data_IF_078870836464
#
_entry.id   IF_078870836464
#
_cell.length_a   1.000
_cell.length_b   1.000
_cell.length_c   1.000
_cell.angle_alpha   90.00
_cell.angle_beta   90.00
_cell.angle_gamma   90.00
#
_symmetry.space_group_name_H-M   'P 1'
#
loop_
_entity.id
_entity.type
_entity.pdbx_description
1 polymer ?
#
# COMPACT_ATOMS: atom_id res chain seq x y z
N UNK A 1 -10.13 -20.87 -12.07
CA UNK A 1 -9.67 -19.62 -11.73
C UNK A 1 -10.58 -18.84 -11.83
N UNK A 2 -11.66 -18.01 -10.93
CA UNK A 2 -12.65 -17.28 -11.10
C UNK A 2 -12.46 -16.05 -10.32
N UNK A 3 -13.19 -14.71 -10.96
CA UNK A 3 -13.21 -13.73 -10.14
C UNK A 3 -14.85 -13.50 -9.32
N UNK A 4 -14.16 -13.98 -8.34
CA UNK A 4 -15.57 -13.67 -6.96
C UNK A 4 -16.59 -12.34 -6.85
N UNK A 5 -15.31 -11.28 -7.06
CA UNK A 5 -15.51 -9.71 -6.60
C UNK A 5 -14.61 -9.00 -7.57
N UNK A 6 -14.91 -7.70 -7.81
CA UNK A 6 -14.38 -6.45 -8.57
C UNK A 6 -14.46 -5.29 -7.64
N UNK A 7 -13.80 -4.83 -7.68
CA UNK A 7 -14.00 -3.13 -7.38
C UNK A 7 -13.36 -1.96 -7.80
N UNK A 8 -14.20 -0.94 -8.52
CA UNK A 8 -13.67 0.43 -8.81
C UNK A 8 -12.97 1.12 -7.92
N UNK A 9 -11.71 1.24 -7.52
CA UNK A 9 -10.72 2.40 -6.71
C UNK A 9 -10.66 4.01 -7.47
N UNK A 10 -11.34 4.23 -8.61
CA UNK A 10 -11.24 5.52 -8.92
C UNK A 10 -9.52 5.92 -9.06
N UNK A 11 -8.70 5.45 -8.53
CA UNK A 11 -7.12 5.83 -8.73
C UNK A 11 -6.20 5.46 -9.84
N UNK A 12 -6.30 6.30 -10.69
CA UNK A 12 -5.72 6.18 -12.13
C UNK A 12 -4.10 5.70 -11.84
N UNK A 13 -3.74 4.20 -12.52
CA UNK A 13 -2.78 3.38 -12.49
C UNK A 13 -1.28 4.07 -12.67
N UNK A 14 -1.42 4.73 -13.46
CA UNK A 14 0.03 5.50 -13.98
C UNK A 14 0.12 6.95 -13.38
N UNK A 15 -0.63 7.16 -12.02
CA UNK A 15 -0.35 7.91 -11.08
C UNK A 15 0.40 7.67 -9.76
N UNK A 16 0.00 5.57 -9.99
CA UNK A 16 0.39 5.02 -8.84
C UNK A 16 2.20 4.97 -9.11
N UNK A 17 2.63 4.24 -8.05
CA UNK A 17 4.10 4.14 -7.96
C UNK A 17 4.18 2.57 -8.20
N UNK A 18 3.49 1.68 -6.93
CA UNK A 18 3.32 1.08 -6.31
C UNK A 18 2.03 0.11 -6.07
N UNK A 19 1.95 -0.50 -5.69
CA UNK A 19 0.69 -0.97 -4.83
C UNK A 19 0.33 -2.68 -4.16
N UNK A 20 -0.04 -2.42 -2.89
CA UNK A 20 -0.34 -3.77 -2.46
C UNK A 20 -1.57 -3.95 -1.29
N UNK A 21 -1.57 -5.04 -0.99
CA UNK A 21 -2.86 -5.30 -0.13
C UNK A 21 -2.92 -6.13 1.11
N UNK A 22 -3.17 -5.66 2.36
CA UNK A 22 -3.29 -6.05 3.59
C UNK A 22 -5.24 -6.12 4.01
N UNK A 23 -5.03 -7.59 4.42
CA UNK A 23 -6.70 -7.75 5.06
C UNK A 23 -7.83 -7.03 4.38
N UNK A 24 -7.68 -7.13 3.05
CA UNK A 24 -8.75 -6.65 1.89
C UNK A 24 -8.87 -4.61 2.00
N UNK A 25 -7.63 -4.26 2.03
CA UNK A 25 -7.13 -3.18 1.97
C UNK A 25 -5.91 -2.95 0.80
N UNK A 26 -6.35 -2.22 0.25
CA UNK A 26 -5.34 -1.44 -0.92
C UNK A 26 -4.58 -0.61 -0.94
N UNK A 27 -3.26 -0.39 -0.49
CA UNK A 27 -2.68 0.80 -0.07
C UNK A 27 -1.51 0.65 -1.39
N UNK A 28 -2.01 2.04 -1.93
CA UNK A 28 -0.79 2.88 -3.30
C UNK A 28 -0.31 3.54 -2.97
N UNK A 29 1.12 3.75 -3.31
CA UNK A 29 2.32 4.46 -3.28
C UNK A 29 1.74 5.67 -4.96
N UNK A 30 1.98 7.25 -4.31
CA UNK A 30 1.83 8.04 -5.37
C UNK A 30 3.14 8.24 -5.99
N UNK A 31 4.25 7.49 -6.00
CA UNK A 31 5.41 7.85 -6.79
C UNK A 31 6.56 6.11 -7.01
N UNK A 32 7.01 5.86 -7.86
CA UNK A 32 8.18 4.71 -7.46
C UNK A 32 9.13 5.45 -7.60
N UNK A 33 9.71 6.71 -7.45
CA UNK A 33 10.85 7.28 -7.09
C UNK A 33 11.13 7.67 -5.77
N UNK A 34 12.26 7.88 -5.40
CA UNK A 34 12.65 8.81 -3.92
C UNK A 34 11.55 9.86 -3.50
N UNK A 35 11.53 9.78 -2.11
CA UNK A 35 9.98 10.10 -1.57
C UNK A 35 8.89 10.28 -1.67
N UNK A 36 8.92 8.61 -1.84
CA UNK A 36 7.66 8.19 -2.20
C UNK A 36 6.78 7.95 -0.66
N UNK A 37 5.29 7.88 -0.43
CA UNK A 37 4.58 7.43 0.20
C UNK A 37 3.49 6.83 -0.18
N UNK A 38 3.02 5.79 0.86
CA UNK A 38 1.38 5.29 1.12
C UNK A 38 0.55 6.09 1.14
N UNK A 39 -0.10 6.44 -0.17
CA UNK A 39 -0.83 8.01 -0.39
C UNK A 39 -2.33 7.85 -0.27
N UNK A 40 -2.82 6.77 -0.58
CA UNK A 40 -4.20 6.25 -0.76
C UNK A 40 -4.22 4.97 -0.06
N UNK A 41 -5.53 4.41 0.23
CA UNK A 41 -6.49 3.54 1.14
C UNK A 41 -7.62 3.17 0.38
N UNK A 42 -7.75 2.29 -0.21
CA UNK A 42 -9.19 1.40 -0.43
C UNK A 42 -9.64 0.24 0.31
N UNK A 43 -10.35 0.65 1.19
CA UNK A 43 -11.10 -0.63 1.77
C UNK A 43 -12.41 -1.47 0.91
N UNK A 44 -11.97 -2.57 0.42
CA UNK A 44 -12.97 -3.37 -0.10
C UNK A 44 -14.30 -3.93 0.42
N UNK A 45 -14.41 -3.83 1.48
CA UNK A 45 -14.89 -4.07 2.36
C UNK A 45 -15.92 -3.15 2.52
N UNK A 46 -15.90 -1.81 2.70
CA UNK A 46 -16.77 -0.65 3.09
C UNK A 46 -16.80 0.11 1.13
N UNK A 47 -16.38 -0.64 0.64
CA UNK A 47 -15.97 0.16 -1.24
C UNK A 47 -15.51 1.55 -0.91
N UNK A 48 -15.15 2.03 0.25
CA UNK A 48 -14.65 3.23 0.35
C UNK A 48 -13.19 3.27 0.39
N UNK A 49 -12.40 4.70 0.31
CA UNK A 49 -11.07 5.16 0.14
C UNK A 49 -10.87 6.31 1.06
N UNK A 50 -9.35 6.55 1.89
CA UNK A 50 -8.70 7.35 2.45
C UNK A 50 -7.34 8.11 1.57
N UNK A 51 -7.10 8.86 1.61
CA UNK A 51 -5.78 9.66 1.51
C UNK A 51 -4.82 9.50 2.95
N UNK A 52 -3.85 8.91 2.62
CA UNK A 52 -2.98 8.69 3.86
C UNK A 52 -1.39 9.65 3.71
N UNK A 53 -0.46 9.73 4.27
CA UNK A 53 0.31 9.95 4.31
C UNK A 53 1.59 9.24 5.32
N UNK A 54 1.95 8.07 4.41
CA UNK A 54 2.68 7.68 5.39
C UNK A 54 3.81 7.05 4.50
N UNK A 55 5.04 7.93 5.15
CA UNK A 55 6.38 7.71 4.04
C UNK A 55 7.12 6.55 3.76
N UNK A 56 7.32 6.34 2.64
CA UNK A 56 7.95 5.63 1.95
C UNK A 56 9.60 5.66 1.91
N UNK A 57 10.40 4.80 2.30
CA UNK A 57 11.72 5.10 2.13
C UNK A 57 12.17 4.04 0.84
N UNK A 58 11.92 4.40 0.03
CA UNK A 58 12.88 4.04 -1.54
C UNK A 58 14.79 4.46 -1.49
N UNK A 59 15.18 3.42 -0.97
CA UNK A 59 16.51 3.60 -0.65
C UNK A 59 17.22 3.89 -2.38
N UNK A 60 17.13 3.07 -3.42
CA UNK A 60 17.35 2.58 -4.62
C UNK A 60 16.92 3.41 -5.49
N UNK A 61 16.00 4.52 -5.47
CA UNK A 61 15.34 5.48 -6.38
C UNK A 61 14.44 4.79 -7.45
N UNK A 62 14.35 3.59 -7.47
CA UNK A 62 13.23 3.23 -8.21
C UNK A 62 12.89 1.67 -8.37
N UNK A 63 11.54 1.45 -7.85
CA UNK A 63 10.74 0.37 -7.48
C UNK A 63 10.00 0.28 -8.38
N UNK A 64 10.24 -1.61 -9.26
CA UNK A 64 9.31 -2.02 -10.16
C UNK A 64 8.50 -3.00 -9.40
N UNK A 65 8.00 -3.62 -8.10
CA UNK A 65 7.42 -4.75 -7.90
C UNK A 65 7.77 -4.29 -6.22
N UNK A 66 6.45 -4.12 -5.52
CA UNK A 66 5.78 -4.35 -4.05
C UNK A 66 4.90 -5.36 -3.73
N UNK A 67 5.22 -6.22 -2.93
CA UNK A 67 4.39 -7.50 -2.40
C UNK A 67 4.32 -7.69 -1.18
N UNK A 68 2.94 -7.99 -0.45
CA UNK A 68 3.04 -8.04 0.92
C UNK A 68 2.94 -9.68 1.14
N UNK A 69 3.75 -10.36 2.16
CA UNK A 69 3.76 -11.32 2.33
C UNK A 69 3.09 -11.32 4.06
N UNK A 70 1.91 -11.78 4.74
CA UNK A 70 0.93 -12.15 5.38
C UNK A 70 2.10 -12.80 6.47
N UNK A 71 2.67 -14.01 6.37
CA UNK A 71 3.57 -14.80 7.33
C UNK A 71 4.26 -13.97 7.53
N UNK A 72 4.72 -13.42 7.44
CA UNK A 72 6.28 -12.56 8.06
C UNK A 72 5.84 -11.39 8.14
N UNK A 73 4.59 -10.49 7.37
CA UNK A 73 4.29 -9.43 7.72
C UNK A 73 5.72 -8.04 7.53
N UNK A 74 5.84 -8.43 5.92
CA UNK A 74 7.04 -7.48 5.35
C UNK A 74 6.53 -7.42 4.16
N UNK A 75 6.84 -6.24 3.66
CA UNK A 75 6.86 -6.06 2.01
C UNK A 75 8.53 -6.42 0.94
N UNK A 76 7.72 -7.19 0.18
CA UNK A 76 9.23 -7.42 -0.67
C UNK A 76 9.28 -6.66 -1.85
N UNK A 77 10.39 -6.07 -2.03
CA UNK A 77 10.42 -5.13 -3.15
C UNK A 77 11.82 -5.30 -4.07
N UNK A 78 11.35 -5.27 -5.39
CA UNK A 78 12.62 -4.70 -6.32
C UNK A 78 12.57 -3.25 -6.70
N UNK A 79 13.83 -3.31 -6.14
CA UNK A 79 14.50 -1.66 -6.45
C UNK A 79 15.53 -1.57 -7.37
N UNK A 80 15.56 -1.01 -8.23
CA UNK A 80 16.82 -1.03 -9.02
C UNK A 80 17.67 -2.08 -9.33
N UNK A 81 17.53 -3.63 -9.46
CA UNK A 81 18.17 -4.36 -9.03
C UNK A 81 18.43 -5.32 -8.05
N UNK A 82 18.08 -4.54 -7.25
CA UNK A 82 17.94 -4.77 -5.85
C UNK A 82 17.00 -5.85 -4.71
N UNK A 83 16.84 -6.74 -4.33
CA UNK A 83 16.02 -7.58 -3.67
C UNK A 83 15.88 -6.90 -1.91
N UNK A 84 14.72 -5.79 -1.63
CA UNK A 84 14.79 -5.00 -0.49
C UNK A 84 13.61 -5.74 0.53
N UNK A 85 13.40 -5.96 1.60
CA UNK A 85 13.06 -6.41 2.67
C UNK A 85 12.22 -5.19 3.56
N UNK A 86 10.79 -4.93 3.58
CA UNK A 86 10.35 -3.51 4.84
C UNK A 86 9.21 -4.15 5.58
N UNK A 87 9.66 -4.51 6.75
CA UNK A 87 9.17 -4.60 8.08
C UNK A 87 7.54 -3.79 7.91
N UNK A 88 6.55 -4.54 8.00
CA UNK A 88 5.48 -3.73 8.19
C UNK A 88 5.08 -3.66 9.61
N UNK A 89 4.41 -2.46 10.24
CA UNK A 89 3.57 -2.24 11.50
C UNK A 89 2.35 -1.74 11.03
N UNK A 90 1.60 -2.62 11.27
CA UNK A 90 0.07 -2.16 11.37
C UNK A 90 -0.34 -1.35 12.95
N UNK A 91 -0.96 -0.50 13.26
CA UNK A 91 -1.93 0.13 14.06
C UNK A 91 -3.31 -0.05 13.95
N UNK A 92 -3.59 -0.56 15.07
CA UNK A 92 -5.29 -0.77 15.09
C UNK A 92 -5.49 0.67 15.55
N UNK A 93 -6.12 1.69 15.49
CA UNK A 93 -6.57 2.65 16.27
C UNK A 93 -8.00 2.57 16.20
N UNK A 94 -8.77 1.93 17.75
CA UNK A 94 -9.82 2.08 18.30
C UNK A 94 -9.96 3.47 18.75
N UNK A 95 -10.52 4.03 18.28
CA UNK A 95 -11.52 5.36 18.07
C UNK A 95 -12.90 5.35 18.59
N UNK A 96 -12.08 5.89 20.11
CA UNK A 96 -13.88 5.68 21.73
C UNK A 96 -14.46 6.79 21.13
N UNK A 97 -15.94 6.85 21.40
CA UNK A 97 -16.97 7.45 20.81
C UNK A 97 -16.50 8.96 22.34
N UNK A 98 -15.75 10.29 21.06
CA UNK A 98 -15.12 11.31 22.36
C UNK A 98 -14.00 11.89 21.76
N UNK A 99 -13.23 10.93 20.76
CA UNK A 99 -12.05 11.36 20.14
C UNK A 99 -12.76 12.66 19.37
N UNK A 100 -12.29 13.65 19.18
CA UNK A 100 -12.38 15.04 18.34
C UNK A 100 -12.39 15.07 17.14
#
# INVERSE_FOLDING_TARGET
LEVVRSWDTGYPKRSAGEAFMICGVLYVTNSHLAGAKVYFAYFTNTSSYEYTDVPFHNQYSHISMLDYNPRERALYTWNNGHQVLYNVTLFHVISTAGDP
#
